data_IF_862197503009
#
_entry.id   IF_862197503009
#
_cell.length_a   1.000
_cell.length_b   1.000
_cell.length_c   1.000
_cell.angle_alpha   90.00
_cell.angle_beta   90.00
_cell.angle_gamma   90.00
#
_symmetry.space_group_name_H-M   'P 1'
#
loop_
_entity.id
_entity.type
_entity.pdbx_description
1 polymer ?
#
# COMPACT_ATOMS: atom_id res chain seq x y z
N UNK A 1 -31.84 14.23 -16.93
CA UNK A 1 -31.73 13.63 -18.32
C UNK A 1 -30.32 13.27 -18.88
N UNK A 2 -29.94 12.45 -19.36
CA UNK A 2 -28.80 11.69 -19.31
C UNK A 2 -27.27 12.44 -20.18
N UNK A 3 -26.22 12.55 -19.98
CA UNK A 3 -25.18 12.05 -20.15
C UNK A 3 -24.18 12.69 -19.65
N UNK A 4 -23.43 11.68 -18.51
CA UNK A 4 -21.75 10.30 -19.23
C UNK A 4 -20.85 11.91 -19.69
N UNK A 5 -19.38 11.21 -19.15
CA UNK A 5 -18.42 12.22 -19.31
C UNK A 5 -17.88 12.94 -18.17
N UNK A 6 -17.45 12.71 -17.22
CA UNK A 6 -16.26 12.86 -16.42
C UNK A 6 -15.47 11.93 -15.94
N UNK A 7 -14.87 11.02 -16.47
CA UNK A 7 -13.66 10.47 -15.91
C UNK A 7 -12.36 11.08 -16.69
N UNK A 8 -12.42 12.14 -15.66
CA UNK A 8 -10.52 12.77 -15.56
C UNK A 8 -9.93 13.74 -14.43
N UNK A 9 -9.25 13.52 -14.14
CA UNK A 9 -7.98 14.15 -13.66
C UNK A 9 -8.27 14.60 -12.15
N UNK A 10 -9.38 14.44 -10.94
CA UNK A 10 -9.12 14.63 -9.92
C UNK A 10 -8.22 13.99 -8.66
N UNK A 11 -7.25 14.68 -8.72
CA UNK A 11 -5.78 13.96 -7.96
C UNK A 11 -6.12 14.75 -6.37
N UNK A 12 -6.38 13.65 -5.76
CA UNK A 12 -6.27 13.73 -4.19
C UNK A 12 -5.31 15.13 -4.01
N UNK A 13 -5.96 16.44 -3.21
CA UNK A 13 -5.34 17.19 -2.69
C UNK A 13 -5.00 17.33 -1.03
N UNK A 14 -3.65 17.64 -0.57
CA UNK A 14 -3.33 18.05 0.78
C UNK A 14 -4.16 19.26 1.12
N UNK A 15 -4.51 19.96 2.17
CA UNK A 15 -5.28 20.97 2.74
C UNK A 15 -4.50 22.13 2.23
N UNK A 16 -3.35 21.95 1.55
CA UNK A 16 -2.47 23.13 1.20
C UNK A 16 -2.52 22.93 -0.57
N UNK A 17 -3.19 22.28 -0.68
CA UNK A 17 -3.30 22.29 -2.30
C UNK A 17 -2.76 21.51 -2.96
N UNK A 18 -1.41 20.66 -2.64
CA UNK A 18 -0.39 19.89 -3.07
C UNK A 18 -1.00 18.84 -3.68
N UNK A 19 -1.15 18.15 -5.09
CA UNK A 19 -1.42 16.62 -5.52
C UNK A 19 -0.81 15.58 -4.82
N UNK A 20 -1.68 14.73 -4.07
CA UNK A 20 -1.09 13.75 -3.37
C UNK A 20 -1.13 12.49 -4.44
N UNK A 21 -0.99 12.74 -5.18
CA UNK A 21 -0.70 12.05 -6.49
C UNK A 21 -2.36 10.72 -6.73
N UNK A 22 -1.84 10.07 -7.98
CA UNK A 22 -2.63 9.58 -8.59
C UNK A 22 -2.96 8.04 -7.48
N UNK A 23 -4.41 7.62 -8.41
CA UNK A 23 -5.27 6.62 -7.96
C UNK A 23 -4.36 5.39 -8.34
N UNK A 24 -4.07 5.38 -9.59
CA UNK A 24 -2.97 4.72 -10.78
C UNK A 24 -2.09 4.16 -10.66
N UNK A 25 -1.47 5.14 -9.72
CA UNK A 25 0.43 4.78 -9.45
C UNK A 25 0.34 4.51 -8.06
N UNK A 26 1.21 3.19 -7.49
CA UNK A 26 1.63 3.22 -6.71
C UNK A 26 3.07 4.21 -5.86
N UNK A 27 2.09 4.99 -5.12
CA UNK A 27 3.56 5.88 -4.42
C UNK A 27 3.95 5.24 -3.10
N UNK A 28 5.34 5.63 -3.26
CA UNK A 28 6.15 5.38 -1.80
C UNK A 28 5.57 6.52 -0.89
N UNK A 29 5.33 5.72 0.15
CA UNK A 29 4.92 6.63 1.26
C UNK A 29 5.80 6.39 2.40
N UNK A 30 6.60 7.35 2.73
CA UNK A 30 7.94 7.22 3.57
C UNK A 30 7.25 7.56 5.08
N UNK A 31 7.98 7.63 6.15
CA UNK A 31 7.35 7.69 7.57
C UNK A 31 6.65 6.81 8.41
N UNK A 32 6.74 7.15 9.39
CA UNK A 32 5.85 5.76 10.28
C UNK A 32 4.35 6.03 10.90
N UNK A 33 3.96 7.26 10.19
CA UNK A 33 2.56 7.58 10.17
C UNK A 33 1.70 7.34 9.05
N UNK A 34 2.37 6.59 8.18
CA UNK A 34 1.53 6.57 6.83
C UNK A 34 1.65 5.00 6.95
N UNK A 35 0.66 3.68 5.90
CA UNK A 35 0.81 3.34 5.33
C UNK A 35 1.58 3.00 3.97
N UNK A 36 2.43 1.90 4.52
CA UNK A 36 3.53 1.97 3.13
C UNK A 36 2.91 0.70 1.93
N UNK A 37 3.03 0.98 1.08
CA UNK A 37 3.15 -0.03 -0.02
C UNK A 37 3.83 -0.60 -0.24
N UNK A 38 3.37 -1.90 -1.45
CA UNK A 38 4.38 -2.92 -1.38
C UNK A 38 5.72 -2.37 -2.36
N UNK A 39 7.19 -3.22 -1.99
CA UNK A 39 8.20 -2.69 -2.73
C UNK A 39 8.11 -2.56 -4.43
N UNK A 40 8.27 -1.43 -4.76
CA UNK A 40 8.76 -1.34 -6.39
C UNK A 40 9.64 -2.03 -6.82
N UNK A 41 9.85 -2.87 -8.27
CA UNK A 41 10.69 -2.99 -8.83
C UNK A 41 12.09 -1.70 -9.48
N UNK A 42 11.45 -0.87 -9.73
CA UNK A 42 12.16 0.39 -9.67
C UNK A 42 11.78 1.29 -9.44
N UNK A 43 11.90 1.62 -8.22
CA UNK A 43 12.22 2.95 -7.32
C UNK A 43 11.03 3.67 -8.19
N UNK A 44 9.64 3.01 -8.25
CA UNK A 44 8.37 4.20 -8.85
C UNK A 44 8.59 5.00 -9.65
N UNK A 45 10.25 4.60 -10.56
CA UNK A 45 10.03 5.34 -11.32
C UNK A 45 9.01 5.29 -13.00
N UNK A 46 8.14 6.16 -12.68
CA UNK A 46 7.67 6.06 -14.25
C UNK A 46 8.02 5.92 -15.99
N UNK A 47 9.66 6.35 -15.97
CA UNK A 47 9.97 5.82 -17.03
C UNK A 47 10.26 4.79 -17.45
N UNK A 48 10.59 3.91 -16.06
CA UNK A 48 11.31 2.99 -16.26
C UNK A 48 10.39 1.50 -16.20
N UNK A 49 9.60 1.15 -16.52
CA UNK A 49 8.37 0.09 -16.84
C UNK A 49 9.21 -1.25 -16.96
N UNK A 50 10.46 -1.48 -16.23
CA UNK A 50 10.46 -3.22 -17.05
C UNK A 50 10.26 -4.05 -15.32
N UNK A 51 9.66 -5.09 -15.84
CA UNK A 51 9.25 -5.76 -14.34
C UNK A 51 11.07 -6.76 -14.16
N UNK A 52 11.30 -7.27 -12.83
CA UNK A 52 12.26 -7.84 -12.82
C UNK A 52 12.16 -9.47 -12.81
N UNK A 53 13.00 -9.03 -14.40
CA UNK A 53 12.87 -10.22 -15.48
C UNK A 53 13.98 -11.12 -14.49
N UNK A 54 13.88 -11.24 -13.10
CA UNK A 54 15.14 -12.60 -12.05
C UNK A 54 14.09 -13.97 -12.29
N UNK A 55 14.33 -15.17 -13.03
CA UNK A 55 13.77 -15.95 -12.37
C UNK A 55 13.67 -16.22 -10.58
N UNK A 56 12.58 -17.81 -10.32
CA UNK A 56 12.28 -17.92 -8.93
C UNK A 56 13.65 -18.68 -8.49
N UNK A 57 14.20 -18.93 -8.80
CA UNK A 57 15.75 -19.31 -8.68
C UNK A 57 17.33 -18.20 -8.66
N UNK A 58 17.28 -17.19 -8.90
CA UNK A 58 17.67 -15.97 -8.89
C UNK A 58 18.51 -15.68 -7.17
N UNK A 59 19.53 -15.98 -6.52
CA UNK A 59 20.11 -16.12 -5.33
C UNK A 59 20.05 -14.38 -4.86
N UNK A 60 19.78 -13.50 -5.77
CA UNK A 60 20.08 -12.21 -5.71
C UNK A 60 18.40 -11.61 -5.37
N UNK A 61 17.43 -12.07 -5.81
CA UNK A 61 15.95 -11.87 -5.58
C UNK A 61 16.12 -12.82 -4.15
N UNK A 62 16.52 -14.04 -4.11
CA UNK A 62 16.06 -14.34 -2.82
C UNK A 62 16.53 -13.38 -1.27
N UNK A 63 17.73 -12.61 -1.49
CA UNK A 63 18.40 -12.52 -0.60
C UNK A 63 17.82 -11.03 -0.76
N UNK A 64 17.21 -10.41 -1.80
CA UNK A 64 16.14 -9.28 -1.75
C UNK A 64 14.99 -9.47 -0.85
N UNK A 65 14.35 -10.37 -1.15
CA UNK A 65 13.05 -10.67 -0.21
C UNK A 65 13.59 -10.62 1.08
N UNK A 66 14.75 -11.48 1.19
CA UNK A 66 15.13 -11.55 2.54
C UNK A 66 15.41 -10.41 3.49
N UNK A 67 16.11 -9.81 2.61
CA UNK A 67 16.22 -8.47 3.54
C UNK A 67 15.41 -7.30 3.78
N UNK A 68 14.21 -7.41 2.34
CA UNK A 68 13.00 -6.42 2.83
C UNK A 68 12.29 -7.30 3.89
N UNK A 69 12.00 -8.60 4.27
CA UNK A 69 11.23 -9.53 4.95
C UNK A 69 12.08 -8.91 6.41
N UNK A 70 13.07 -8.45 6.85
CA UNK A 70 14.07 -8.16 7.84
C UNK A 70 13.59 -7.26 8.61
N UNK A 71 13.21 -6.30 7.44
CA UNK A 71 12.92 -5.00 7.21
C UNK A 71 11.83 -4.60 7.52
N UNK A 72 10.75 -4.99 7.40
CA UNK A 72 9.18 -4.81 7.15
C UNK A 72 9.02 -5.53 9.05
N UNK A 73 9.68 -6.73 9.34
CA UNK A 73 9.71 -7.47 10.47
C UNK A 73 10.29 -6.02 11.75
N UNK A 74 11.49 -5.73 11.50
CA UNK A 74 12.05 -4.57 12.53
C UNK A 74 11.10 -3.55 12.41
N UNK A 75 10.66 -3.12 11.31
CA UNK A 75 9.84 -2.32 11.24
C UNK A 75 8.26 -2.02 11.75
N UNK A 76 7.92 -2.69 11.79
CA UNK A 76 6.86 -3.00 12.28
C UNK A 76 6.67 -3.98 13.53
N UNK A 77 7.89 -4.40 14.33
CA UNK A 77 8.14 -4.81 15.49
C UNK A 77 7.17 -6.65 15.44
N UNK A 78 7.49 -6.78 14.38
CA UNK A 78 7.00 -8.51 14.35
C UNK A 78 7.72 -9.76 13.88
N UNK A 79 7.53 -11.10 14.06
CA UNK A 79 8.65 -12.27 13.42
C UNK A 79 8.62 -12.26 12.33
N UNK A 80 9.66 -12.33 11.26
CA UNK A 80 9.46 -12.24 10.27
C UNK A 80 8.64 -13.16 9.54
N UNK A 81 8.34 -14.34 10.27
CA UNK A 81 7.39 -15.22 9.75
C UNK A 81 5.97 -14.66 9.56
N UNK A 82 5.22 -13.65 10.09
CA UNK A 82 4.24 -12.99 10.16
C UNK A 82 4.09 -12.18 9.15
N UNK A 83 5.39 -11.68 8.65
CA UNK A 83 5.60 -10.51 7.46
C UNK A 83 4.63 -11.29 5.56
N UNK A 84 3.83 -10.89 5.16
CA UNK A 84 2.67 -11.47 4.14
C UNK A 84 3.95 -11.33 3.18
N UNK A 85 3.59 -12.22 2.15
CA UNK A 85 4.31 -12.35 0.69
C UNK A 85 4.14 -11.47 0.29
N UNK A 86 3.26 -10.36 -0.20
CA UNK A 86 3.22 -9.08 -0.54
C UNK A 86 4.16 -7.78 -0.29
N UNK A 87 4.22 -7.84 1.18
CA UNK A 87 5.15 -7.11 1.86
C UNK A 87 6.66 -7.11 1.07
N UNK A 88 7.22 -8.08 0.45
CA UNK A 88 8.38 -8.61 0.44
C UNK A 88 8.69 -8.56 -1.18
N UNK A 89 7.45 -9.18 -1.79
CA UNK A 89 7.01 -9.00 -3.31
C UNK A 89 6.98 -7.99 -4.27
N UNK A 90 7.82 -7.74 -5.00
CA UNK A 90 7.08 -6.55 -5.90
C UNK A 90 6.25 -6.79 -6.80
N UNK A 91 4.96 -5.84 -6.89
CA UNK A 91 3.97 -5.94 -7.40
C UNK A 91 4.09 -5.72 -9.04
N UNK A 92 3.42 -6.91 -10.20
CA UNK A 92 4.40 -7.05 -11.68
C UNK A 92 4.15 -6.02 -12.29
N UNK A 93 3.37 -5.12 -11.74
CA UNK A 93 3.65 -4.06 -12.59
C UNK A 93 4.63 -2.72 -12.03
N UNK A 94 4.38 -2.83 -11.42
CA UNK A 94 5.73 -1.84 -10.37
C UNK A 94 4.77 -0.58 -9.80
N UNK A 95 3.65 -0.58 -10.00
CA UNK A 95 2.58 0.72 -10.46
C UNK A 95 1.68 0.23 -9.32
N UNK A 96 1.11 -1.21 -8.92
CA UNK A 96 -0.06 -1.07 -7.74
C UNK A 96 -0.32 -0.44 -6.81
N UNK A 97 -1.33 0.16 -6.36
CA UNK A 97 -1.43 0.95 -5.22
C UNK A 97 -2.10 0.35 -4.42
N UNK A 98 -2.66 -1.16 -4.17
CA UNK A 98 -3.12 -2.02 -3.27
C UNK A 98 -2.00 -2.94 -2.29
N UNK A 99 -2.11 -3.06 -1.40
CA UNK A 99 -1.95 -3.77 -0.60
C UNK A 99 -2.80 -5.33 0.12
N UNK A 100 -2.40 -6.20 0.19
CA UNK A 100 -3.38 -7.20 1.21
C UNK A 100 -3.68 -6.65 2.25
N UNK A 101 -5.13 -6.87 2.61
CA UNK A 101 -5.48 -6.51 4.09
C UNK A 101 -4.71 -7.03 5.41
N UNK A 102 -4.20 -7.96 5.13
CA UNK A 102 -3.17 -8.97 5.95
C UNK A 102 -1.49 -7.97 6.40
N UNK A 103 -1.71 -7.33 4.97
CA UNK A 103 -0.29 -6.06 5.06
C UNK A 103 -0.37 -4.77 5.51
N UNK A 104 -1.85 -4.18 5.40
CA UNK A 104 -2.10 -3.19 5.76
C UNK A 104 -2.31 -3.59 7.72
N UNK A 105 -3.25 -4.39 8.01
CA UNK A 105 -3.03 -4.95 9.39
C UNK A 105 -1.62 -5.30 10.21
N UNK A 106 -1.05 -5.74 9.81
CA UNK A 106 0.58 -5.55 9.88
C UNK A 106 1.01 -4.46 10.46
N UNK A 107 0.73 -3.05 10.19
CA UNK A 107 1.57 -1.62 9.99
C UNK A 107 0.04 -0.95 10.94
N UNK A 108 -0.85 -1.19 11.38
CA UNK A 108 -2.01 -0.79 12.16
C UNK A 108 -1.24 0.03 13.34
N UNK A 109 -0.19 -0.66 14.21
CA UNK A 109 0.22 -0.66 15.92
C UNK A 109 1.12 0.70 15.45
N UNK A 110 2.05 0.50 14.46
CA UNK A 110 3.15 1.50 14.06
C UNK A 110 2.41 2.57 13.94
N UNK A 111 1.61 2.91 12.81
CA UNK A 111 0.65 4.17 12.20
C UNK A 111 -0.17 4.69 13.43
N UNK A 112 -0.79 3.44 14.30
CA UNK A 112 -2.07 4.10 15.66
C UNK A 112 -0.94 5.32 15.98
N UNK A 113 0.27 4.73 16.81
CA UNK A 113 1.41 5.04 17.62
C UNK A 113 1.61 6.27 17.07
N UNK A 114 2.41 6.47 15.62
CA UNK A 114 2.50 7.59 15.32
C UNK A 114 1.60 9.15 14.66
N UNK A 115 0.50 8.42 14.86
CA UNK A 115 -0.62 9.45 14.53
C UNK A 115 -1.55 9.70 15.96
N UNK A 116 -1.30 9.19 16.87
CA UNK A 116 -2.01 9.36 18.33
C UNK A 116 -3.17 8.97 18.45
N UNK A 117 -3.53 7.59 17.28
CA UNK A 117 -4.88 7.28 17.50
C UNK A 117 -4.90 5.77 17.80
N UNK A 118 -6.54 5.54 18.53
CA UNK A 118 -6.63 4.09 18.82
C UNK A 118 -6.26 3.37 17.87
N UNK A 119 -5.64 1.84 17.90
CA UNK A 119 -5.46 1.11 17.19
C UNK A 119 -6.56 0.08 16.47
N UNK A 120 -7.98 0.26 17.14
CA UNK A 120 -9.03 -0.44 16.94
C UNK A 120 -10.04 0.59 15.73
N UNK A 121 -9.79 2.07 15.82
CA UNK A 121 -9.42 3.17 15.12
C UNK A 121 -9.12 2.72 13.66
N UNK A 122 -7.95 2.87 13.68
CA UNK A 122 -7.03 2.46 12.36
C UNK A 122 -8.00 0.89 12.06
N UNK A 123 -7.79 0.17 12.77
CA UNK A 123 -8.33 -1.26 11.75
C UNK A 123 -9.63 -1.22 11.29
N UNK A 124 -10.44 -0.16 11.73
CA UNK A 124 -11.78 0.25 11.53
C UNK A 124 -11.79 0.74 9.70
N UNK A 125 -10.70 1.67 10.13
CA UNK A 125 -10.32 2.18 8.70
C UNK A 125 -9.84 1.33 7.52
N UNK A 126 -8.73 0.80 8.08
CA UNK A 126 -8.67 -0.76 6.89
C UNK A 126 -9.39 -1.73 6.57
N UNK A 127 -10.31 -1.78 7.60
CA UNK A 127 -11.76 -2.56 6.74
C UNK A 127 -12.37 -1.90 5.77
N UNK A 128 -12.94 -0.33 6.17
CA UNK A 128 -13.63 0.39 5.43
C UNK A 128 -13.11 0.39 4.35
N UNK A 129 -11.86 0.35 3.90
CA UNK A 129 -10.89 0.53 2.63
C UNK A 129 -10.18 -0.32 2.13
N UNK A 130 -10.84 -1.85 2.59
CA UNK A 130 -10.89 -2.79 1.88
C UNK A 130 -11.86 -2.93 0.79
N UNK A 131 -11.53 -2.90 -0.45
CA UNK A 131 -12.60 -3.23 -1.22
C UNK A 131 -12.78 -5.07 -1.59
N UNK A 132 -13.81 -5.57 -1.09
CA UNK A 132 -13.89 -6.74 -0.97
C UNK A 132 -14.76 -7.67 -2.53
N UNK A 133 -15.16 -9.11 -2.80
CA UNK A 133 -15.61 -9.48 -4.09
C UNK A 133 -16.96 -8.78 -3.95
N UNK A 134 -17.37 -8.08 -4.83
CA UNK A 134 -18.82 -7.54 -5.16
C UNK A 134 -19.23 -9.17 -5.91
N UNK A 135 -20.05 -9.79 -4.89
CA UNK A 135 -20.97 -10.80 -5.55
C UNK A 135 -20.35 -12.49 -6.38
N UNK A 136 -18.91 -12.44 -5.33
CA UNK A 136 -18.91 -13.90 -5.46
C UNK A 136 -18.06 -14.39 -6.24
N UNK A 137 -17.39 -13.46 -7.60
CA UNK A 137 -16.97 -13.94 -8.06
C UNK A 137 -15.69 -12.65 -8.99
N UNK A 138 -14.47 -12.86 -8.79
CA UNK A 138 -13.03 -12.25 -9.05
C UNK A 138 -12.46 -11.73 -8.00
N UNK A 139 -11.02 -11.82 -7.81
CA UNK A 139 -10.18 -10.78 -6.76
C UNK A 139 -10.12 -11.51 -5.54
N UNK A 140 -8.48 -11.39 -5.04
CA UNK A 140 -8.36 -11.17 -3.76
C UNK A 140 -8.64 -10.25 -2.96
N UNK A 141 -9.54 -9.87 -1.99
CA UNK A 141 -9.45 -8.55 -1.12
C UNK A 141 -8.35 -7.71 -1.21
N UNK A 142 -8.32 -6.46 -1.45
CA UNK A 142 -7.07 -5.59 -1.49
C UNK A 142 -7.35 -4.22 -0.59
N UNK A 143 -6.83 -3.52 0.00
CA UNK A 143 -6.46 -2.03 0.46
C UNK A 143 -5.88 -1.09 -0.24
N UNK A 144 -6.51 0.17 -0.96
CA UNK A 144 -5.94 1.21 -1.32
C UNK A 144 -5.19 1.84 -0.45
N UNK A 145 -3.95 2.25 -0.83
CA UNK A 145 -2.77 2.68 0.23
C UNK A 145 -3.39 3.96 0.23
N UNK A 146 -3.79 4.09 -1.01
CA UNK A 146 -3.54 6.40 -1.25
C UNK A 146 -4.71 6.65 -0.59
N UNK A 147 -5.93 5.82 -0.50
CA UNK A 147 -7.48 6.42 -0.14
C UNK A 147 -7.36 5.61 1.77
N UNK A 148 -6.37 4.88 2.32
CA UNK A 148 -6.39 4.52 3.64
C UNK A 148 -4.89 5.83 4.01
N UNK A 149 -4.43 6.07 3.57
CA UNK A 149 -3.57 7.08 4.32
C UNK A 149 -4.32 8.35 4.31
N UNK A 150 -5.29 9.02 3.24
CA UNK A 150 -6.01 9.97 2.80
C UNK A 150 -7.01 9.94 4.75
N UNK A 151 -7.56 9.11 4.26
CA UNK A 151 -8.84 8.48 5.65
C UNK A 151 -8.07 8.67 6.89
N UNK A 152 -6.89 8.47 7.26
CA UNK A 152 -5.93 8.28 8.46
C UNK A 152 -5.66 9.64 8.54
N UNK A 153 -4.80 10.61 7.73
CA UNK A 153 -4.50 11.63 7.73
C UNK A 153 -5.67 12.58 8.28
N UNK A 154 -6.83 12.28 7.84
CA UNK A 154 -8.30 12.97 8.16
C UNK A 154 -8.54 12.78 9.67
N UNK A 155 -8.47 11.21 10.12
CA UNK A 155 -8.97 10.65 11.43
C UNK A 155 -8.40 11.27 12.60
N UNK A 156 -7.10 11.85 12.22
CA UNK A 156 -6.04 12.31 12.95
C UNK A 156 -5.90 13.99 13.35
N UNK A 157 -6.82 14.52 12.87
CA UNK A 157 -6.67 16.11 12.62
C UNK A 157 -8.12 16.42 13.80
#
# INVERSE_FOLDING_TARGET
RLADEARADGLPVDPHGLVVGSRLIGQSFEGQEWFHSRPSANDHDTLASAPSNLGPRNEDLLATIEERRSTVAATESVPEADVPADAVTASGSGLDPHISPAYAELQVDRVARARGLDADRVRKLVEAHTVGRFLGIHGEPVVSVLDLNVAVDRASR
#
